data_IF_469116103528
#
_entry.id   IF_469116103528
#
_cell.length_a   1.000
_cell.length_b   1.000
_cell.length_c   1.000
_cell.angle_alpha   90.00
_cell.angle_beta   90.00
_cell.angle_gamma   90.00
#
_symmetry.space_group_name_H-M   'P 1'
#
loop_
_entity.id
_entity.type
_entity.pdbx_description
1 polymer ?
#
# COMPACT_ATOMS: atom_id res chain seq x y z
N UNK A 1 16.16 -5.44 3.76
CA UNK A 1 15.49 -4.82 4.99
C UNK A 1 14.21 -6.11 5.48
N UNK A 2 12.94 -6.16 4.48
CA UNK A 2 12.52 -7.15 4.71
C UNK A 2 12.96 -8.63 5.81
N UNK A 3 13.30 -8.74 5.07
CA UNK A 3 14.02 -10.68 5.50
C UNK A 3 14.76 -10.01 7.11
N UNK A 4 15.67 -8.85 7.09
CA UNK A 4 16.13 -8.83 8.39
C UNK A 4 14.98 -7.97 9.37
N UNK A 5 14.28 -7.64 9.52
CA UNK A 5 12.79 -7.29 10.01
C UNK A 5 12.18 -8.69 10.32
N UNK A 6 11.55 -9.27 9.34
CA UNK A 6 11.11 -11.08 9.70
C UNK A 6 11.85 -11.74 10.75
N UNK A 7 12.98 -11.92 10.64
CA UNK A 7 14.50 -12.78 11.02
C UNK A 7 14.43 -12.12 12.82
N UNK A 8 13.66 -10.79 12.85
CA UNK A 8 14.19 -9.78 13.75
C UNK A 8 12.94 -10.31 15.07
N UNK A 9 11.81 -10.23 14.36
CA UNK A 9 10.11 -10.58 15.07
C UNK A 9 10.21 -11.76 15.20
N UNK A 10 10.67 -13.17 14.36
CA UNK A 10 11.29 -14.66 14.82
C UNK A 10 11.97 -14.47 16.11
N UNK A 11 13.05 -13.60 16.43
CA UNK A 11 13.52 -14.10 17.50
C UNK A 11 13.61 -13.13 18.67
N UNK A 12 12.16 -12.58 18.74
CA UNK A 12 11.64 -11.42 19.15
C UNK A 12 9.93 -12.31 20.29
N UNK A 13 9.52 -12.66 19.09
CA UNK A 13 8.47 -13.35 19.23
C UNK A 13 8.72 -14.82 20.02
N UNK A 14 10.23 -15.40 19.98
CA UNK A 14 10.15 -16.76 20.00
C UNK A 14 9.34 -17.60 18.89
N UNK A 15 8.47 -17.12 17.55
CA UNK A 15 7.76 -17.90 16.62
C UNK A 15 8.60 -18.24 15.54
N UNK A 16 8.67 -19.11 14.91
CA UNK A 16 9.13 -19.63 13.60
C UNK A 16 8.30 -19.06 12.62
N UNK A 17 6.97 -18.43 12.47
CA UNK A 17 6.68 -18.22 11.40
C UNK A 17 6.13 -16.89 11.75
N UNK A 18 5.45 -16.20 10.45
CA UNK A 18 5.08 -14.86 10.93
C UNK A 18 3.98 -14.30 9.76
N UNK A 19 2.61 -13.60 10.46
CA UNK A 19 1.77 -13.30 9.69
C UNK A 19 2.43 -11.59 8.71
N UNK A 20 2.06 -11.28 7.56
CA UNK A 20 2.77 -10.16 7.15
C UNK A 20 1.33 -9.49 6.74
N UNK A 21 1.62 -8.33 6.74
CA UNK A 21 0.23 -7.31 6.69
C UNK A 21 0.97 -6.18 6.13
N UNK A 22 0.75 -6.23 4.96
CA UNK A 22 0.92 -5.02 3.74
C UNK A 22 0.35 -4.04 3.69
N UNK A 23 -0.19 -2.74 3.44
CA UNK A 23 -1.00 -1.93 3.52
C UNK A 23 -0.09 -1.05 1.95
N UNK A 24 -1.35 -0.44 1.02
CA UNK A 24 -0.97 0.30 -0.39
C UNK A 24 0.84 -0.54 -0.97
N UNK A 25 2.13 0.33 -0.70
CA UNK A 25 3.45 -0.14 -0.83
C UNK A 25 3.87 -1.01 -0.07
N UNK A 26 3.40 -1.11 0.79
CA UNK A 26 4.09 -2.37 2.06
C UNK A 26 3.00 -3.55 1.72
N UNK A 27 1.95 -3.47 0.74
CA UNK A 27 1.31 -4.64 0.10
C UNK A 27 2.36 -4.90 -0.92
N UNK A 28 2.86 -4.21 -1.84
CA UNK A 28 3.90 -4.17 -3.08
C UNK A 28 5.05 -5.16 -2.60
N UNK A 29 5.65 -4.38 -1.54
CA UNK A 29 6.87 -5.00 -0.55
C UNK A 29 6.50 -6.84 -0.18
N UNK A 30 5.35 -6.74 0.73
CA UNK A 30 4.97 -7.75 1.02
C UNK A 30 4.86 -9.03 -0.21
N UNK A 31 4.47 -8.43 -1.62
CA UNK A 31 3.97 -9.22 -2.57
C UNK A 31 5.77 -9.80 -3.19
N UNK A 32 6.43 -8.89 -3.28
CA UNK A 32 7.89 -8.86 -3.52
C UNK A 32 8.57 -10.03 -2.80
N UNK A 33 8.70 -9.70 -1.27
CA UNK A 33 9.31 -10.52 -0.42
C UNK A 33 8.54 -12.08 -0.68
N UNK A 34 7.17 -12.55 -0.26
CA UNK A 34 6.66 -13.42 -0.16
C UNK A 34 6.76 -14.14 -1.86
N UNK A 35 7.04 -13.74 -3.05
CA UNK A 35 7.55 -14.24 -4.15
C UNK A 35 8.78 -14.65 -4.07
N UNK A 36 9.84 -14.14 -3.93
CA UNK A 36 11.21 -14.13 -3.68
C UNK A 36 11.61 -15.41 -2.39
N UNK A 37 10.78 -15.83 -1.34
CA UNK A 37 10.75 -16.30 -0.50
C UNK A 37 9.83 -16.76 -0.21
N UNK A 38 9.09 -18.09 -1.15
CA UNK A 38 8.07 -18.24 -1.01
C UNK A 38 8.09 -19.72 0.19
N UNK A 39 9.14 -20.18 0.27
CA UNK A 39 9.34 -21.37 1.49
C UNK A 39 9.90 -20.50 2.66
N UNK A 40 9.89 -19.60 2.80
CA UNK A 40 10.12 -18.72 4.19
C UNK A 40 9.44 -18.69 5.29
N UNK A 41 9.18 -17.93 6.21
CA UNK A 41 8.86 -18.03 7.69
C UNK A 41 7.17 -17.32 7.32
N UNK A 42 6.67 -16.48 6.43
CA UNK A 42 5.61 -16.09 6.03
C UNK A 42 5.02 -16.97 6.29
N UNK A 43 3.94 -17.28 7.12
CA UNK A 43 2.63 -17.83 7.54
C UNK A 43 1.25 -18.02 6.80
N UNK A 44 1.08 -16.53 6.99
CA UNK A 44 0.01 -15.83 6.24
C UNK A 44 -0.25 -14.11 5.52
N UNK A 45 -0.37 -13.90 4.74
CA UNK A 45 0.04 -12.52 4.11
C UNK A 45 -1.55 -12.20 3.78
N UNK A 46 -1.41 -10.48 4.08
CA UNK A 46 -2.84 -9.74 3.78
C UNK A 46 -2.33 -8.09 3.45
N UNK A 47 -2.86 -8.27 2.23
CA UNK A 47 -2.65 -7.14 1.60
C UNK A 47 -3.98 -5.74 2.05
N UNK A 48 -3.63 -4.98 1.92
CA UNK A 48 -4.87 -3.63 2.22
C UNK A 48 -4.57 -3.03 0.80
N UNK A 49 -5.29 -2.31 0.13
CA UNK A 49 -5.48 -1.70 -1.22
C UNK A 49 -4.15 -2.06 -1.67
N UNK A 50 -3.75 -3.22 -1.93
CA UNK A 50 -2.02 -3.50 -2.81
C UNK A 50 -2.35 -3.01 -4.13
N UNK A 51 -1.70 -2.02 -5.16
CA UNK A 51 -1.77 -2.24 -6.82
C UNK A 51 -1.12 -3.57 -7.28
N UNK A 52 -1.48 -4.06 -8.08
CA UNK A 52 -0.69 -4.77 -9.10
C UNK A 52 -0.30 -4.12 -10.44
N UNK A 53 -1.65 -4.27 -11.31
CA UNK A 53 -2.02 -3.31 -12.50
C UNK A 53 -1.76 -2.09 -11.99
N UNK A 54 -0.78 -1.21 -12.26
CA UNK A 54 -0.14 0.35 -12.13
C UNK A 54 -1.27 1.06 -13.40
N UNK A 55 -1.24 0.61 -14.31
CA UNK A 55 -1.97 1.34 -15.33
C UNK A 55 -3.43 1.48 -14.62
N UNK A 56 -4.01 0.65 -14.22
CA UNK A 56 -5.18 1.36 -13.34
C UNK A 56 -5.30 2.51 -12.20
N UNK A 57 -3.76 3.00 -12.21
CA UNK A 57 -3.68 4.32 -11.23
C UNK A 57 -3.55 5.61 -11.98
N UNK A 58 -4.72 5.99 -12.73
CA UNK A 58 -4.45 6.61 -14.16
C UNK A 58 -3.68 8.13 -13.92
N UNK A 59 -4.38 8.69 -12.48
CA UNK A 59 -4.01 9.93 -12.36
C UNK A 59 -2.39 10.00 -12.48
N UNK A 60 -1.63 9.29 -11.32
CA UNK A 60 -0.42 8.79 -11.16
C UNK A 60 0.28 8.49 -12.67
N UNK A 61 -0.19 7.63 -13.48
CA UNK A 61 0.30 6.98 -14.55
C UNK A 61 0.41 8.53 -15.05
N UNK A 62 -0.94 9.73 -15.42
CA UNK A 62 -0.61 10.98 -16.49
C UNK A 62 0.66 11.86 -15.74
N UNK A 63 0.82 11.68 -14.25
CA UNK A 63 1.99 12.89 -13.62
C UNK A 63 3.33 12.06 -13.83
N UNK A 64 3.22 11.07 -14.18
CA UNK A 64 4.69 10.23 -14.52
C UNK A 64 4.91 9.74 -15.84
N UNK A 65 3.75 10.30 -17.00
CA UNK A 65 4.00 9.96 -18.22
C UNK A 65 5.46 9.98 -18.62
N UNK A 66 6.13 9.28 -19.20
CA UNK A 66 7.67 9.03 -19.29
C UNK A 66 8.08 10.14 -21.11
N UNK A 67 6.96 10.51 -21.56
CA UNK A 67 7.05 11.68 -22.27
C UNK A 67 7.54 13.21 -22.08
N UNK A 68 6.59 13.54 -20.60
CA UNK A 68 6.88 14.66 -19.98
C UNK A 68 7.51 14.76 -18.61
N UNK A 69 8.22 13.23 -17.84
CA UNK A 69 8.35 12.81 -16.94
C UNK A 69 10.42 12.66 -16.89
N UNK A 70 10.72 13.05 -16.67
CA UNK A 70 12.40 12.57 -16.27
C UNK A 70 12.32 12.32 -15.31
N UNK A 71 12.28 11.01 -14.73
CA UNK A 71 12.77 10.52 -13.17
C UNK A 71 14.30 10.70 -12.51
N UNK A 72 15.37 10.36 -13.91
CA UNK A 72 16.36 10.26 -13.58
C UNK A 72 16.97 11.27 -13.19
N UNK A 73 16.80 12.24 -14.36
CA UNK A 73 17.08 13.78 -14.03
C UNK A 73 16.64 14.35 -12.71
N UNK A 74 15.52 14.20 -12.47
CA UNK A 74 14.78 14.18 -11.24
C UNK A 74 15.64 13.79 -9.46
N UNK A 75 16.17 12.65 -9.78
CA UNK A 75 16.59 11.68 -9.02
C UNK A 75 18.02 12.35 -8.69
N UNK A 76 18.79 12.38 -9.94
CA UNK A 76 20.14 13.10 -9.96
C UNK A 76 20.27 14.24 -9.50
N UNK A 77 19.26 14.84 -9.41
CA UNK A 77 19.32 16.55 -8.97
C UNK A 77 18.84 16.77 -7.65
N UNK A 78 17.89 16.16 -7.14
CA UNK A 78 17.45 16.17 -5.57
C UNK A 78 17.96 15.18 -4.63
N UNK A 79 18.33 14.04 -5.11
CA UNK A 79 18.37 12.63 -4.81
C UNK A 79 17.76 12.06 -3.71
N UNK A 80 16.89 12.32 -2.48
CA UNK A 80 16.15 11.92 -1.73
C UNK A 80 14.62 12.78 -2.42
N UNK A 81 13.64 12.39 -2.65
CA UNK A 81 12.27 12.96 -2.73
C UNK A 81 11.56 13.71 -1.69
N UNK A 82 11.90 15.15 -1.64
CA UNK A 82 11.38 15.63 -0.39
C UNK A 82 9.78 15.55 0.04
N UNK A 83 9.32 15.23 1.40
CA UNK A 83 8.21 15.56 1.54
C UNK A 83 6.95 16.37 0.77
N UNK A 84 6.99 17.53 1.08
CA UNK A 84 6.48 18.14 0.16
C UNK A 84 6.19 17.78 -1.20
N UNK A 85 6.69 17.34 -1.91
CA UNK A 85 6.64 16.67 -3.39
C UNK A 85 5.92 15.50 -3.48
N UNK A 86 5.84 14.96 -2.45
CA UNK A 86 5.02 13.95 -1.75
C UNK A 86 3.71 13.97 -1.82
N UNK A 87 3.50 15.12 -0.81
CA UNK A 87 2.20 15.77 -0.44
C UNK A 87 1.68 16.26 -1.54
N UNK A 88 1.69 17.15 -2.15
CA UNK A 88 1.85 18.24 -3.07
C UNK A 88 1.01 16.75 -3.93
N UNK A 89 1.95 15.65 -4.60
CA UNK A 89 1.39 14.62 -5.60
C UNK A 89 -0.17 13.85 -4.70
N UNK A 90 -0.05 13.34 -3.73
CA UNK A 90 -1.20 12.97 -3.28
C UNK A 90 -2.26 14.09 -3.03
N UNK A 91 -2.18 15.43 -2.87
CA UNK A 91 -3.11 16.75 -2.96
C UNK A 91 -3.49 17.06 -4.69
N UNK A 92 -2.69 16.52 -5.52
CA UNK A 92 -3.58 16.91 -6.93
C UNK A 92 -3.97 15.26 -7.66
N UNK A 93 -4.76 14.43 -6.37
CA UNK A 93 -5.23 13.60 -6.71
C UNK A 93 -7.02 14.17 -6.22
N UNK A 94 -6.81 14.64 -5.57
CA UNK A 94 -8.53 16.11 -5.12
C UNK A 94 -7.99 16.89 -4.69
N UNK A 95 -7.88 18.34 -5.74
CA UNK A 95 -7.20 19.35 -4.95
C UNK A 95 -8.36 20.13 -4.47
N UNK A 96 -9.75 19.54 -4.53
CA UNK A 96 -10.88 20.76 -3.69
C UNK A 96 -11.03 19.70 -2.67
N UNK A 97 -10.33 18.48 -2.25
CA UNK A 97 -10.66 18.19 -1.09
C UNK A 97 -9.87 18.68 0.38
N UNK A 98 -8.23 19.58 0.32
CA UNK A 98 -7.73 20.33 1.26
C UNK A 98 -9.24 21.11 1.63
N UNK A 99 -9.81 21.84 0.70
CA UNK A 99 -10.62 23.59 0.78
C UNK A 99 -11.82 22.70 1.69
N UNK A 100 -12.48 21.56 0.91
CA UNK A 100 -13.77 20.85 1.45
C UNK A 100 -13.25 20.83 3.27
N UNK A 101 -12.11 19.97 3.26
CA UNK A 101 -11.78 19.45 4.58
C UNK A 101 -11.25 20.73 5.60
N UNK A 102 -11.03 22.08 5.65
CA UNK A 102 -10.71 23.01 5.80
C UNK A 102 -12.27 23.91 6.55
N UNK A 103 -13.47 23.72 5.71
CA UNK A 103 -14.08 23.95 5.58
C UNK A 103 -15.59 23.37 6.66
N UNK A 104 -15.36 21.55 6.55
CA UNK A 104 -15.81 20.63 7.73
C UNK A 104 -15.19 21.15 8.74
N UNK A 105 -13.57 21.84 9.56
CA UNK A 105 -13.50 21.78 10.18
C UNK A 105 -14.19 22.73 11.32
N UNK A 106 -14.28 23.84 10.12
CA UNK A 106 -14.97 25.09 10.44
C UNK A 106 -16.00 25.18 11.41
N UNK A 107 -16.94 24.08 10.12
CA UNK A 107 -18.32 23.82 10.72
C UNK A 107 -18.09 22.72 11.97
N UNK A 108 -17.60 22.34 12.25
CA UNK A 108 -17.44 21.16 13.32
C UNK A 108 -16.20 22.07 14.70
N UNK A 109 -15.86 22.91 14.41
CA UNK A 109 -14.89 23.51 15.30
C UNK A 109 -15.64 23.39 17.16
N UNK A 110 -17.07 23.42 17.01
CA UNK A 110 -17.86 23.22 18.92
C UNK A 110 -17.43 21.84 18.95
N UNK A 111 -17.28 20.74 17.94
CA UNK A 111 -17.32 19.54 18.58
C UNK A 111 -15.90 18.93 18.73
N UNK A 112 -15.44 18.93 19.81
CA UNK A 112 -13.94 18.38 20.64
C UNK A 112 -13.66 17.29 19.71
N UNK A 113 -14.47 16.23 19.53
CA UNK A 113 -13.89 14.94 19.30
C UNK A 113 -13.56 14.92 17.62
N UNK A 114 -14.54 15.41 17.23
CA UNK A 114 -14.31 15.50 15.65
C UNK A 114 -12.98 16.34 15.44
N UNK A 115 -12.81 17.49 16.32
CA UNK A 115 -11.59 18.39 16.00
C UNK A 115 -10.16 17.65 16.45
N UNK A 116 -10.39 17.09 17.22
CA UNK A 116 -9.05 15.58 17.54
C UNK A 116 -8.84 15.13 16.61
N UNK A 117 -9.89 14.50 16.11
CA UNK A 117 -9.46 13.23 15.34
C UNK A 117 -9.36 14.00 14.08
N UNK A 118 -9.44 15.27 13.52
CA UNK A 118 -9.01 15.85 12.41
C UNK A 118 -7.57 16.19 12.44
N UNK A 119 -6.96 16.84 13.59
CA UNK A 119 -5.43 17.04 14.14
C UNK A 119 -4.78 16.39 13.90
N UNK A 120 -5.63 14.99 14.72
CA UNK A 120 -4.32 13.56 14.61
C UNK A 120 -4.31 13.76 13.03
N UNK A 121 -5.42 13.29 12.06
CA UNK A 121 -5.25 13.03 10.61
C UNK A 121 -4.10 13.78 10.13
N UNK A 122 -4.42 15.17 10.79
CA UNK A 122 -3.43 16.26 9.56
C UNK A 122 -2.01 15.85 10.26
N UNK A 123 -1.88 15.77 11.23
CA UNK A 123 -0.25 15.65 11.63
C UNK A 123 -0.02 14.18 11.20
N UNK A 124 -0.52 13.52 11.10
CA UNK A 124 -0.36 11.90 10.35
C UNK A 124 -0.03 12.30 9.32
N UNK A 125 -0.54 12.89 8.55
CA UNK A 125 -0.67 13.01 6.98
C UNK A 125 0.57 13.72 6.41
N UNK A 126 0.85 14.85 7.62
CA UNK A 126 2.33 15.91 7.36
C UNK A 126 3.32 15.01 7.67
N UNK A 127 3.59 14.40 8.55
CA UNK A 127 4.80 13.66 9.34
C UNK A 127 5.15 12.53 8.42
N UNK A 128 5.42 13.28 6.38
CA UNK A 128 5.84 12.43 5.36
C UNK A 128 7.61 12.54 5.66
N UNK A 129 8.45 11.17 5.36
CA UNK A 129 9.51 11.01 5.77
C UNK A 129 9.99 11.32 3.99
N UNK A 130 11.13 11.84 3.48
CA UNK A 130 11.95 11.92 2.29
C UNK A 130 11.86 10.43 1.87
N UNK A 131 11.60 10.32 0.59
CA UNK A 131 11.11 9.19 -0.30
C UNK A 131 12.68 9.05 -0.43
N UNK A 132 13.51 7.80 -0.15
CA UNK A 132 14.86 7.57 -1.30
C UNK A 132 14.26 7.91 -2.64
N UNK A 133 15.43 8.29 -3.11
CA UNK A 133 15.57 8.61 -4.91
C UNK A 133 15.17 7.51 -5.29
N UNK A 134 16.48 6.65 -5.55
CA UNK A 134 16.36 5.53 -6.50
C UNK A 134 15.45 4.09 -6.06
N UNK A 135 14.57 4.78 -4.75
CA UNK A 135 13.33 3.63 -4.32
C UNK A 135 12.40 4.42 -5.54
N UNK A 136 12.13 5.84 -5.46
CA UNK A 136 11.32 6.24 -6.28
C UNK A 136 11.57 6.19 -7.70
N UNK A 137 12.88 6.34 -8.23
CA UNK A 137 13.31 5.76 -9.52
C UNK A 137 12.48 4.22 -9.91
N UNK A 138 13.15 3.68 -9.30
CA UNK A 138 12.83 2.11 -9.13
C UNK A 138 10.98 1.57 -9.19
N UNK A 139 10.45 2.62 -8.53
CA UNK A 139 8.64 2.91 -8.38
C UNK A 139 8.32 3.20 -10.14
N UNK A 140 8.80 4.22 -10.87
CA UNK A 140 8.48 4.80 -11.50
C UNK A 140 8.66 4.31 -12.56
N UNK A 141 9.85 3.88 -13.11
CA UNK A 141 10.23 3.09 -13.92
C UNK A 141 9.71 1.53 -14.31
N UNK A 142 9.73 0.66 -12.95
CA UNK A 142 9.69 -0.58 -13.12
C UNK A 142 7.97 -1.23 -12.83
N UNK A 143 7.16 0.16 -12.02
CA UNK A 143 6.00 0.04 -11.93
C UNK A 143 4.87 0.35 -12.74
N UNK A 144 5.58 1.56 -12.90
CA UNK A 144 4.41 2.85 -13.14
C UNK A 144 4.33 2.66 -14.91
N UNK A 145 6.09 3.12 -15.07
CA UNK A 145 6.15 2.66 -16.76
C UNK A 145 5.76 1.15 -17.26
N UNK A 146 6.85 1.04 -16.66
CA UNK A 146 6.80 -1.00 -17.47
C UNK A 146 5.83 -1.79 -16.53
N UNK A 147 5.34 -1.67 -15.68
CA UNK A 147 3.86 -2.40 -15.20
C UNK A 147 4.35 -4.01 -14.49
N UNK A 148 5.64 -3.98 -14.34
CA UNK A 148 6.86 -5.63 -14.11
C UNK A 148 5.87 -6.21 -13.24
N UNK A 149 5.09 -5.66 -12.24
CA UNK A 149 4.67 -6.94 -11.48
C UNK A 149 3.70 -7.58 -11.90
N UNK A 150 2.68 -6.47 -12.68
CA UNK A 150 1.52 -6.92 -13.45
C UNK A 150 1.43 -8.05 -14.94
N UNK A 151 2.87 -7.59 -15.57
CA UNK A 151 3.55 -8.34 -16.81
C UNK A 151 4.53 -9.62 -16.01
N UNK A 152 4.51 -9.94 -15.34
CA UNK A 152 5.42 -10.75 -14.62
C UNK A 152 7.00 -11.11 -14.42
N UNK A 153 7.33 -9.73 -14.71
CA UNK A 153 8.92 -9.54 -15.27
C UNK A 153 9.85 -8.65 -14.25
N UNK A 154 9.52 -8.69 -13.01
CA UNK A 154 9.35 -8.11 -12.06
C UNK A 154 10.74 -8.78 -11.53
N UNK A 155 12.17 -7.91 -10.94
CA UNK A 155 13.41 -8.70 -10.27
C UNK A 155 13.98 -7.68 -9.42
N UNK A 156 14.13 -8.47 -8.04
CA UNK A 156 14.97 -7.36 -7.10
C UNK A 156 16.22 -8.60 -6.70
N UNK A 157 17.02 -7.92 -6.60
CA UNK A 157 18.49 -8.55 -6.31
C UNK A 157 18.46 -9.58 -7.27
N UNK A 158 18.41 -9.69 -8.64
CA UNK A 158 18.23 -10.48 -9.86
C UNK A 158 17.71 -11.71 -9.67
N UNK A 159 16.60 -11.26 -8.39
CA UNK A 159 15.43 -12.81 -8.31
C UNK A 159 14.40 -12.44 -9.00
N UNK A 160 13.79 -13.43 -9.40
CA UNK A 160 12.41 -13.07 -10.04
C UNK A 160 11.62 -12.94 -9.18
N UNK A 161 10.62 -11.85 -8.95
CA UNK A 161 9.86 -11.87 -8.33
C UNK A 161 8.03 -12.29 -8.74
N UNK A 162 7.78 -13.75 -8.64
CA UNK A 162 6.21 -14.13 -9.45
C UNK A 162 5.66 -14.19 -8.17
N UNK A 163 4.78 -13.40 -8.28
CA UNK A 163 3.11 -13.54 -7.45
C UNK A 163 2.67 -15.12 -7.19
N UNK A 164 2.78 -15.70 -8.33
CA UNK A 164 2.09 -17.34 -8.37
C UNK A 164 2.75 -18.19 -7.76
N UNK A 165 4.26 -17.98 -6.65
CA UNK A 165 4.53 -18.20 -6.00
C UNK A 165 4.21 -18.29 -4.99
N UNK A 166 3.96 -17.42 -4.01
CA UNK A 166 3.37 -16.84 -3.18
C UNK A 166 1.74 -18.17 -3.08
N UNK A 167 1.91 -19.10 -2.00
CA UNK A 167 1.12 -20.23 -2.45
C UNK A 167 0.52 -20.13 -0.19
N UNK A 168 0.74 -19.63 0.43
CA UNK A 168 0.25 -18.83 2.21
C UNK A 168 -1.08 -18.76 1.87
N UNK A 169 -1.80 -18.80 3.07
CA UNK A 169 -3.41 -17.78 2.78
C UNK A 169 -3.23 -16.53 2.85
N UNK A 170 -3.94 -15.76 1.73
CA UNK A 170 -3.81 -14.83 1.35
C UNK A 170 -5.76 -13.85 1.95
N UNK A 171 -5.35 -12.97 2.76
CA UNK A 171 -6.86 -11.92 3.02
C UNK A 171 -6.23 -10.46 2.09
N UNK A 172 -6.86 -10.04 1.07
CA UNK A 172 -7.56 -8.79 -0.26
C UNK A 172 -8.32 -8.11 0.56
N UNK A 173 -7.95 -7.13 1.34
CA UNK A 173 -9.06 -5.89 1.51
C UNK A 173 -8.88 -4.03 0.89
N UNK A 174 -9.75 -4.21 0.38
CA UNK A 174 -10.07 -3.06 -0.72
C UNK A 174 -10.72 -2.41 -0.06
N UNK A 175 -11.07 -1.04 -0.34
CA UNK A 175 -12.04 0.15 -0.36
C UNK A 175 -12.71 0.66 -1.11
N UNK A 176 -14.02 0.43 -1.48
CA UNK A 176 -15.18 0.63 -2.68
C UNK A 176 -14.99 2.18 -3.38
N UNK A 177 -14.18 3.22 -2.56
CA UNK A 177 -14.20 4.43 -2.95
C UNK A 177 -12.77 4.98 -2.46
N UNK A 178 -11.71 3.70 -3.56
CA UNK A 178 -10.00 4.13 -3.05
C UNK A 178 -9.81 4.99 -4.53
N UNK A 179 -9.58 6.34 -4.44
CA UNK A 179 -9.09 7.24 -5.28
C UNK A 179 -7.46 7.16 -5.35
N UNK A 180 -7.02 6.92 -4.65
CA UNK A 180 -5.16 6.50 -4.49
C UNK A 180 -5.16 5.06 -5.36
N UNK A 181 -5.49 3.86 -4.95
CA UNK A 181 -5.95 2.91 -5.41
C UNK A 181 -6.70 2.20 -6.19
N UNK A 182 -7.37 2.72 -6.83
CA UNK A 182 -9.05 2.24 -7.76
C UNK A 182 -8.47 0.66 -7.65
N UNK A 183 -9.77 0.39 -7.81
CA UNK A 183 -10.21 -1.64 -7.63
C UNK A 183 -9.40 -1.74 -8.80
N UNK A 184 -9.79 -1.33 -9.95
CA UNK A 184 -8.85 -1.85 -10.99
C UNK A 184 -7.33 -1.91 -11.16
N UNK A 185 -6.82 -0.78 -10.12
CA UNK A 185 -5.37 -1.52 -9.90
C UNK A 185 -5.19 -2.71 -8.56
N UNK A 186 -5.97 -2.59 -7.95
CA UNK A 186 -5.37 -3.81 -7.02
C UNK A 186 -6.42 -5.30 -7.53
N UNK A 187 -7.31 -5.18 -7.95
CA UNK A 187 -8.21 -6.63 -8.30
C UNK A 187 -7.21 -8.08 -9.28
N UNK A 188 -6.46 -7.37 -9.73
CA UNK A 188 -5.59 -8.58 -10.40
C UNK A 188 -4.51 -9.11 -9.45
N UNK A 189 -5.09 -8.94 -8.10
CA UNK A 189 -4.17 -9.84 -7.25
C UNK A 189 -4.94 -10.96 -6.59
N UNK A 190 -5.84 -11.12 -6.57
CA UNK A 190 -6.74 -12.07 -6.61
C UNK A 190 -6.36 -13.55 -7.59
N UNK A 191 -6.33 -13.19 -8.87
CA UNK A 191 -6.28 -13.59 -10.11
C UNK A 191 -4.76 -14.06 -10.27
N UNK A 192 -3.47 -13.40 -10.01
CA UNK A 192 -2.54 -13.93 -10.30
C UNK A 192 -1.60 -14.23 -8.84
N UNK A 193 -2.18 -14.44 -7.41
CA UNK A 193 -1.69 -15.07 -6.67
C UNK A 193 -1.68 -16.48 -6.03
N UNK A 194 -0.90 -17.36 -6.31
CA UNK A 194 -0.63 -18.96 -6.25
C UNK A 194 -1.17 -19.41 -5.19
N UNK A 195 -2.11 -18.93 -3.89
CA UNK A 195 -2.61 -19.62 -2.96
C UNK A 195 -4.08 -20.15 -3.63
N UNK A 196 -3.90 -21.48 -2.82
CA UNK A 196 -5.63 -22.01 -3.03
C UNK A 196 -6.39 -21.09 -1.80
N UNK A 197 -5.74 -21.07 -1.10
CA UNK A 197 -6.92 -20.02 0.49
C UNK A 197 -6.71 -18.53 0.07
N UNK A 198 -7.69 -18.43 -0.61
CA UNK A 198 -7.52 -16.90 -0.86
C UNK A 198 -8.79 -16.03 -0.86
N UNK A 199 -9.10 -14.94 0.22
CA UNK A 199 -10.38 -14.25 -0.32
C UNK A 199 -10.16 -12.66 0.14
N UNK A 200 -10.87 -11.82 -0.93
CA UNK A 200 -11.54 -11.00 -1.22
C UNK A 200 -12.54 -9.97 -0.53
N UNK A 201 -11.95 -8.73 0.49
CA UNK A 201 -13.48 -8.24 0.68
C UNK A 201 -13.23 -7.00 0.27
N UNK A 202 -14.68 -6.22 -0.04
CA UNK A 202 -14.52 -5.29 -0.40
C UNK A 202 -15.36 -4.21 0.11
N UNK A 203 -14.85 -3.38 1.27
CA UNK A 203 -15.39 -2.15 1.81
C UNK A 203 -15.99 -1.51 1.78
N UNK A 204 -16.91 -0.56 2.59
CA UNK A 204 -17.22 0.80 2.16
C UNK A 204 -16.33 1.79 2.69
N UNK A 205 -15.76 2.59 2.28
CA UNK A 205 -14.53 3.54 2.49
C UNK A 205 -13.85 4.07 1.44
N UNK A 206 -12.83 4.86 1.97
CA UNK A 206 -11.79 5.52 1.51
C UNK A 206 -10.52 4.99 1.43
N UNK A 207 -9.34 4.52 0.82
CA UNK A 207 -7.91 4.69 1.41
C UNK A 207 -7.35 4.29 3.09
N UNK A 208 -7.39 5.56 3.57
CA UNK A 208 -7.30 5.56 4.80
C UNK A 208 -8.34 5.29 5.71
N UNK A 209 -9.59 5.68 5.22
CA UNK A 209 -10.65 5.25 6.39
C UNK A 209 -11.25 3.99 6.23
N UNK A 210 -10.19 2.67 5.57
CA UNK A 210 -10.15 1.25 5.47
C UNK A 210 -9.74 0.65 6.37
N UNK A 211 -8.57 1.30 6.84
CA UNK A 211 -7.17 0.96 7.64
C UNK A 211 -7.12 1.81 9.16
N UNK A 212 -7.91 3.00 9.11
CA UNK A 212 -8.17 3.85 10.18
C UNK A 212 -9.47 4.28 10.66
N UNK A 213 -9.69 4.99 11.97
CA UNK A 213 -11.13 5.50 12.02
C UNK A 213 -12.25 4.27 12.56
N UNK A 214 -13.23 4.88 12.52
CA UNK A 214 -14.77 4.03 12.68
C UNK A 214 -14.82 2.99 11.72
N UNK A 215 -14.57 3.09 10.43
CA UNK A 215 -15.15 2.66 9.59
C UNK A 215 -13.98 1.32 9.94
N UNK A 216 -12.95 1.32 9.90
CA UNK A 216 -11.88 0.40 10.39
C UNK A 216 -12.49 -0.78 11.28
N UNK A 217 -12.73 -0.15 12.53
CA UNK A 217 -13.07 -0.49 13.47
C UNK A 217 -14.36 -1.28 13.31
N UNK A 218 -15.19 -1.13 12.82
CA UNK A 218 -16.74 -1.85 12.72
C UNK A 218 -16.50 -2.76 11.51
N UNK A 219 -15.78 -2.69 10.83
CA UNK A 219 -15.56 -3.52 9.25
C UNK A 219 -14.21 -4.21 8.78
N UNK A 220 -13.15 -4.00 8.76
CA UNK A 220 -12.06 -4.44 8.02
C UNK A 220 -11.99 -5.36 9.90
N UNK A 221 -11.65 -4.69 11.05
CA UNK A 221 -10.85 -5.41 11.92
C UNK A 221 -11.73 -7.05 12.68
N UNK A 222 -13.17 -6.67 12.70
CA UNK A 222 -14.07 -7.70 12.77
C UNK A 222 -13.54 -8.82 11.56
N UNK A 223 -13.43 -8.66 10.30
CA UNK A 223 -13.08 -9.33 9.40
C UNK A 223 -11.50 -9.91 9.88
N UNK A 224 -10.88 -9.15 9.69
CA UNK A 224 -9.47 -9.71 10.31
C UNK A 224 -9.13 -10.42 11.46
N UNK A 225 -10.13 -10.36 12.22
CA UNK A 225 -9.99 -10.90 13.60
C UNK A 225 -10.58 -12.43 13.45
N UNK A 226 -11.92 -12.38 12.53
CA UNK A 226 -12.34 -13.78 12.53
C UNK A 226 -11.10 -14.60 11.64
N UNK A 227 -10.51 -14.22 10.06
CA UNK A 227 -9.48 -14.51 9.12
C UNK A 227 -8.25 -14.86 9.67
N UNK A 228 -7.68 -14.21 10.95
CA UNK A 228 -6.34 -14.63 11.08
C UNK A 228 -7.09 -15.59 12.81
N UNK A 229 -8.13 -15.39 13.30
CA UNK A 229 -8.33 -16.53 14.50
C UNK A 229 -8.24 -18.09 13.65
N UNK A 230 -8.69 -18.00 12.67
CA UNK A 230 -9.10 -19.33 11.59
C UNK A 230 -7.74 -19.77 11.19
N UNK A 231 -6.59 -19.28 11.13
CA UNK A 231 -5.00 -19.30 10.35
C UNK A 231 -3.92 -18.72 11.73
N UNK A 232 -4.24 -18.47 12.80
CA UNK A 232 -2.96 -18.35 13.81
C UNK A 232 -2.78 -19.49 14.31
N UNK A 233 -3.24 -20.31 14.53
CA UNK A 233 -3.01 -21.32 15.26
C UNK A 233 -2.19 -22.40 15.26
#
# INVERSE_FOLDING_TARGET
FVPDCVRQVQRDSGENDVTVIGYFFGGVLSLLYGSIFADGPMKNLICFTTPVDFRGMKLFQNFSDRRYFDVDHLVDSIGNVPPEMILSSFEMLRPASRAASQVQLWENIWNDEFVKSYRMFDRWATDTLPLAGEYFRAITKDLMWDNKLFNDTMTVGGRKADIANIKVPMLHAVAEHDHIVPYEAAKPLIAKIGSADKEEVILKGGHVSLVAGPNAVRRLWPQLDSWLGERSI
#
